data_IF_915160369209
#
_entry.id   IF_915160369209
#
_cell.length_a   1.000
_cell.length_b   1.000
_cell.length_c   1.000
_cell.angle_alpha   90.00
_cell.angle_beta   90.00
_cell.angle_gamma   90.00
#
_symmetry.space_group_name_H-M   'P 1'
#
loop_
_entity.id
_entity.type
_entity.pdbx_description
1 polymer ?
#
# COMPACT_ATOMS: atom_id res chain seq x y z
N UNK A 1 11.81 26.10 -16.04
CA UNK A 1 13.12 26.22 -17.56
C UNK A 1 14.47 26.67 -17.23
N UNK A 2 15.83 26.26 -17.31
CA UNK A 2 16.89 26.94 -16.77
C UNK A 2 17.00 28.12 -17.61
N UNK A 3 17.45 29.11 -17.79
CA UNK A 3 17.77 30.25 -18.60
C UNK A 3 19.39 30.38 -18.88
N UNK A 4 20.20 30.58 -19.58
CA UNK A 4 21.48 30.41 -20.21
C UNK A 4 21.86 31.53 -19.20
N UNK A 5 22.71 31.16 -18.13
CA UNK A 5 23.54 32.30 -17.11
C UNK A 5 22.62 32.83 -15.94
N UNK A 6 21.77 32.30 -16.00
CA UNK A 6 20.74 32.23 -14.58
C UNK A 6 21.36 31.20 -13.62
N UNK A 7 21.84 32.14 -12.34
CA UNK A 7 22.32 31.27 -11.23
C UNK A 7 21.05 31.20 -10.12
N UNK A 8 19.84 31.46 -10.16
CA UNK A 8 18.37 31.01 -9.65
C UNK A 8 18.58 29.92 -9.49
N UNK A 9 18.14 29.11 -8.68
CA UNK A 9 16.74 27.59 -8.73
C UNK A 9 15.48 28.10 -9.36
N UNK A 10 15.28 27.55 -10.31
CA UNK A 10 13.69 27.67 -10.66
C UNK A 10 13.08 26.34 -10.35
N UNK A 11 12.13 26.02 -9.29
CA UNK A 11 11.22 25.08 -9.15
C UNK A 11 9.91 25.40 -9.37
N UNK A 12 9.32 24.21 -9.88
CA UNK A 12 7.95 23.75 -10.13
C UNK A 12 6.69 22.82 -9.46
N UNK A 13 5.96 22.93 -9.54
CA UNK A 13 5.28 22.10 -8.55
C UNK A 13 4.64 21.19 -9.40
N UNK A 14 4.77 19.81 -8.66
CA UNK A 14 3.92 19.28 -9.89
C UNK A 14 2.66 19.69 -9.42
N UNK A 15 1.82 19.51 -10.61
CA UNK A 15 0.21 20.02 -11.22
C UNK A 15 -0.40 18.43 -11.57
N UNK A 16 0.21 17.37 -12.00
CA UNK A 16 -0.88 16.22 -12.16
C UNK A 16 -1.04 15.73 -10.39
N UNK A 17 -2.01 15.56 -10.45
CA UNK A 17 -3.07 14.97 -9.30
C UNK A 17 -2.51 13.38 -9.41
N UNK A 18 -2.68 13.06 -10.68
CA UNK A 18 -2.17 11.62 -10.33
C UNK A 18 -0.97 11.31 -9.47
N UNK A 19 0.11 12.06 -9.62
CA UNK A 19 1.57 11.92 -9.76
C UNK A 19 1.57 12.64 -8.14
N UNK A 20 1.40 13.86 -7.62
CA UNK A 20 0.83 13.51 -6.27
C UNK A 20 0.41 12.70 -5.22
N UNK A 21 -0.66 11.79 -5.94
CA UNK A 21 -1.54 11.09 -5.28
C UNK A 21 -0.67 9.56 -5.37
N UNK A 22 0.20 9.17 -6.31
CA UNK A 22 0.89 8.42 -6.44
C UNK A 22 1.90 8.21 -5.28
N UNK A 23 2.84 9.61 -5.13
CA UNK A 23 4.26 10.05 -4.73
C UNK A 23 3.56 9.85 -2.97
N UNK A 24 2.31 10.81 -2.82
CA UNK A 24 1.98 10.48 -1.43
C UNK A 24 1.80 8.75 -0.95
N UNK A 25 1.55 7.90 -1.74
CA UNK A 25 0.93 6.41 -1.53
C UNK A 25 2.53 5.90 -1.04
N UNK A 26 3.01 5.61 -2.02
CA UNK A 26 4.41 5.56 -1.79
C UNK A 26 4.84 6.08 -0.69
N UNK A 27 5.14 7.65 -0.33
CA UNK A 27 5.49 8.01 1.09
C UNK A 27 4.88 7.20 2.13
N UNK A 28 3.56 7.03 2.12
CA UNK A 28 2.66 6.19 2.84
C UNK A 28 3.52 4.80 3.43
N UNK A 29 3.49 4.21 2.19
CA UNK A 29 3.95 2.87 2.63
C UNK A 29 5.24 2.91 3.12
N UNK A 30 6.36 3.86 2.81
CA UNK A 30 7.69 3.72 3.17
C UNK A 30 7.61 4.04 4.76
N UNK A 31 6.76 4.80 4.79
CA UNK A 31 6.64 5.79 6.80
C UNK A 31 5.65 4.90 7.43
N UNK A 32 4.66 4.62 6.69
CA UNK A 32 3.72 3.46 7.44
C UNK A 32 3.66 2.24 7.88
N UNK A 33 3.41 1.80 6.24
CA UNK A 33 3.30 0.69 6.08
C UNK A 33 4.27 -0.34 6.16
N UNK A 34 5.29 0.05 6.02
CA UNK A 34 6.73 -0.90 5.87
C UNK A 34 6.82 -1.16 7.58
N UNK A 35 7.00 -0.10 8.09
CA UNK A 35 7.25 -0.24 9.22
C UNK A 35 5.91 -1.15 10.32
N UNK A 36 5.03 -0.75 10.08
CA UNK A 36 4.25 -1.56 10.33
C UNK A 36 4.14 -3.35 10.74
N UNK A 37 4.39 -3.53 9.25
CA UNK A 37 5.05 -4.79 9.14
C UNK A 37 5.93 -5.85 9.56
N UNK A 38 6.58 -4.89 9.53
CA UNK A 38 8.01 -5.05 10.47
C UNK A 38 7.13 -5.61 12.03
N UNK A 39 6.94 -4.81 12.71
CA UNK A 39 6.15 -5.18 13.88
C UNK A 39 5.26 -5.82 13.80
N UNK A 40 4.46 -5.92 13.25
CA UNK A 40 3.68 -7.01 12.71
C UNK A 40 4.08 -8.40 12.98
N UNK A 41 4.59 -8.46 12.34
CA UNK A 41 6.02 -9.85 12.38
C UNK A 41 6.63 -10.06 13.14
N UNK A 42 7.30 -9.50 13.90
CA UNK A 42 8.37 -9.27 15.20
C UNK A 42 6.88 -9.85 16.36
N UNK A 43 5.92 -8.83 16.11
CA UNK A 43 5.05 -9.45 17.48
C UNK A 43 4.72 -11.13 17.01
N UNK A 44 4.24 -11.13 15.83
CA UNK A 44 3.65 -12.43 15.94
C UNK A 44 4.32 -13.73 16.63
N UNK A 45 5.81 -13.03 15.97
CA UNK A 45 6.44 -14.36 16.32
C UNK A 45 6.99 -14.52 17.56
N UNK A 46 6.98 -13.85 18.47
CA UNK A 46 6.73 -13.12 20.03
C UNK A 46 5.59 -14.03 20.07
N UNK A 47 3.93 -13.71 19.92
CA UNK A 47 3.46 -14.31 20.33
C UNK A 47 3.51 -15.83 20.29
N UNK A 48 3.27 -16.66 19.44
CA UNK A 48 3.58 -17.78 18.71
C UNK A 48 4.85 -18.22 19.93
N UNK A 49 5.69 -17.72 20.31
CA UNK A 49 6.77 -18.25 21.11
C UNK A 49 6.48 -18.09 22.66
N UNK A 50 5.37 -17.78 23.12
CA UNK A 50 5.08 -17.47 24.44
C UNK A 50 3.76 -17.92 24.50
N UNK A 51 3.79 -19.38 25.77
CA UNK A 51 2.75 -20.14 25.79
C UNK A 51 1.45 -19.50 26.64
N UNK A 52 1.98 -18.41 27.14
CA UNK A 52 1.00 -17.16 28.20
C UNK A 52 0.36 -16.43 27.21
N UNK A 53 0.82 -16.16 26.01
CA UNK A 53 -0.24 -15.59 25.28
C UNK A 53 -1.52 -16.22 24.89
N UNK A 54 -3.23 -15.70 24.94
CA UNK A 54 -3.93 -16.50 24.73
C UNK A 54 -4.36 -16.25 23.11
N UNK A 55 -4.51 -17.57 22.77
CA UNK A 55 -5.38 -17.95 21.68
C UNK A 55 -5.77 -16.92 20.69
N UNK A 56 -6.94 -16.45 21.65
CA UNK A 56 -7.22 -15.54 20.96
C UNK A 56 -6.93 -14.15 20.65
N UNK A 57 -5.81 -13.62 21.38
CA UNK A 57 -4.68 -12.43 20.64
C UNK A 57 -3.89 -12.95 19.80
N UNK A 58 -3.21 -14.06 20.05
CA UNK A 58 -2.19 -14.82 18.87
C UNK A 58 -3.55 -14.87 16.81
N UNK A 59 -4.46 -15.41 17.84
CA UNK A 59 -5.43 -14.84 16.29
C UNK A 59 -5.82 -13.68 15.83
N UNK A 60 -5.74 -13.14 16.16
CA UNK A 60 -6.08 -11.38 15.74
C UNK A 60 -4.47 -11.05 15.48
N UNK A 61 -3.69 -11.22 16.41
CA UNK A 61 -1.98 -10.61 15.36
C UNK A 61 -2.24 -11.41 14.23
N UNK A 62 -1.98 -12.59 13.99
CA UNK A 62 -2.29 -12.92 12.69
C UNK A 62 -2.98 -12.28 11.38
N UNK A 63 -4.78 -12.28 12.07
CA UNK A 63 -5.50 -11.72 10.96
C UNK A 63 -4.79 -10.38 10.59
N UNK A 64 -4.48 -9.42 11.47
CA UNK A 64 -3.84 -8.38 11.59
C UNK A 64 -2.77 -8.41 10.84
N UNK A 65 -1.87 -9.04 10.65
CA UNK A 65 -0.68 -8.93 10.12
C UNK A 65 -0.86 -9.28 8.50
N UNK A 66 -1.69 -10.75 8.40
CA UNK A 66 -2.33 -11.36 6.73
C UNK A 66 -3.05 -10.25 5.98
N UNK A 67 -3.93 -9.24 6.71
CA UNK A 67 -4.78 -8.06 6.02
C UNK A 67 -4.02 -7.27 5.41
N UNK A 68 -2.81 -7.05 6.68
CA UNK A 68 -1.77 -5.65 5.65
C UNK A 68 -0.82 -5.98 4.73
N UNK A 69 -0.61 -7.35 4.80
CA UNK A 69 0.69 -8.20 4.18
C UNK A 69 -0.20 -8.08 2.43
N UNK A 70 -1.52 -8.39 2.74
CA UNK A 70 -2.50 -8.37 1.47
C UNK A 70 -2.35 -7.09 0.77
N UNK A 71 -2.67 -6.00 1.60
CA UNK A 71 -2.84 -4.72 0.37
C UNK A 71 -1.56 -4.37 0.15
N UNK A 72 -0.61 -4.37 1.13
CA UNK A 72 0.74 -4.60 0.91
C UNK A 72 1.14 -4.95 -0.91
N UNK A 73 0.68 -6.22 -0.53
CA UNK A 73 1.43 -6.91 -2.06
C UNK A 73 0.47 -6.24 -3.00
N UNK A 74 -1.04 -5.96 -2.75
CA UNK A 74 -1.27 -5.35 -3.82
C UNK A 74 -1.04 -4.47 -4.43
N UNK A 75 -0.99 -3.51 -3.42
CA UNK A 75 -0.13 -2.05 -3.88
C UNK A 75 1.11 -2.07 -4.92
N UNK A 76 2.03 -3.15 -4.72
CA UNK A 76 2.75 -3.63 -5.25
C UNK A 76 3.23 -4.26 -6.69
N UNK A 77 1.79 -4.58 -6.96
CA UNK A 77 0.76 -5.36 -8.16
C UNK A 77 0.48 -3.80 -8.52
N UNK A 78 -0.46 -2.96 -8.24
CA UNK A 78 -1.31 -2.00 -8.65
C UNK A 78 -0.42 -0.66 -9.17
N UNK A 79 0.80 -0.40 -8.48
CA UNK A 79 1.65 0.22 -9.13
C UNK A 79 2.46 0.29 -10.43
N UNK A 80 2.57 -0.83 -10.73
CA UNK A 80 2.95 -1.54 -12.28
C UNK A 80 2.45 -1.14 -12.94
N UNK A 81 0.93 -1.53 -13.14
CA UNK A 81 -0.16 -0.92 -14.14
C UNK A 81 0.17 0.17 -14.30
N UNK A 82 -0.15 0.37 -15.90
CA UNK A 82 -0.45 1.62 -16.49
C UNK A 82 -1.58 2.59 -16.34
N UNK A 83 -1.77 3.45 -15.92
CA UNK A 83 -2.76 4.83 -15.45
C UNK A 83 -3.72 4.40 -16.26
N UNK A 84 -4.18 4.74 -17.59
CA UNK A 84 -4.98 4.20 -18.37
C UNK A 84 -5.86 2.72 -17.79
N UNK A 85 -4.67 1.90 -17.72
CA UNK A 85 -6.22 0.66 -16.91
C UNK A 85 -6.52 0.80 -15.84
N UNK A 86 -5.49 1.08 -14.79
CA UNK A 86 -5.56 1.57 -13.82
C UNK A 86 -7.10 2.36 -13.59
N UNK A 87 -7.27 2.76 -14.28
CA UNK A 87 -8.68 3.88 -14.35
C UNK A 87 -9.72 3.48 -14.82
N UNK A 88 -9.58 2.66 -15.88
CA UNK A 88 -10.50 1.23 -16.55
C UNK A 88 -11.10 0.60 -15.51
N UNK A 89 -10.11 0.01 -14.43
CA UNK A 89 -10.41 -0.70 -13.31
C UNK A 89 -11.18 0.10 -12.33
N UNK A 90 -11.07 1.16 -11.60
CA UNK A 90 -11.66 2.31 -10.99
C UNK A 90 -12.64 2.11 -11.30
N UNK A 91 -12.94 2.77 -12.76
CA UNK A 91 -14.35 2.82 -13.01
C UNK A 91 -15.32 1.46 -13.47
N UNK A 92 -14.52 0.19 -13.74
CA UNK A 92 -15.45 -0.77 -13.28
C UNK A 92 -16.02 -1.12 -12.07
N UNK A 93 -15.50 -0.53 -11.11
CA UNK A 93 -16.38 -0.92 -9.25
C UNK A 93 -16.67 -1.58 -9.03
N UNK A 94 -17.53 -1.83 -8.58
CA UNK A 94 -18.21 -3.35 -8.36
C UNK A 94 -18.65 -4.25 -9.04
N UNK A 95 -18.50 -4.02 -10.52
CA UNK A 95 -18.76 -4.40 -11.67
C UNK A 95 -17.71 -5.53 -11.41
N UNK A 96 -16.60 -5.29 -11.48
CA UNK A 96 -15.51 -6.49 -11.32
C UNK A 96 -15.59 -7.24 -10.26
N UNK A 97 -16.59 -7.28 -8.96
CA UNK A 97 -16.80 -8.58 -8.18
C UNK A 97 -17.81 -9.48 -9.00
N UNK A 98 -18.74 -9.05 -9.71
CA UNK A 98 -19.39 -10.05 -10.82
C UNK A 98 -18.97 -11.03 -11.20
N UNK A 99 -17.57 -10.65 -11.26
CA UNK A 99 -16.59 -11.89 -12.36
C UNK A 99 -15.62 -12.16 -11.66
N UNK A 100 -15.82 -12.11 -10.30
CA UNK A 100 -14.85 -13.08 -9.36
C UNK A 100 -15.89 -14.17 -9.10
N UNK A 101 -15.38 -15.71 -8.81
CA UNK A 101 -16.51 -16.71 -9.17
C UNK A 101 -16.28 -16.37 -6.82
N UNK A 102 -18.07 -16.49 -6.51
CA UNK A 102 -18.09 -16.32 -4.97
C UNK A 102 -17.36 -17.31 -4.70
N UNK A 103 -16.33 -17.06 -3.89
CA UNK A 103 -16.08 -18.10 -2.87
C UNK A 103 -17.34 -18.27 -1.51
N UNK A 104 -17.59 -19.18 -1.34
CA UNK A 104 -18.72 -19.52 -0.45
C UNK A 104 -18.37 -18.60 0.91
#
# INVERSE_FOLDING_TARGET
MPVRGDRRDHFEAEVDVWEVASRIAAGRKAKEIDPALATLRACVAEAEADPAVHPVALKRLREMLEFTETIDRWYGQITTVARPKLMALLKLGARIAALVPGGK
#
